data_IF_807036750575
#
_entry.id   IF_807036750575
#
_cell.length_a   1.000
_cell.length_b   1.000
_cell.length_c   1.000
_cell.angle_alpha   90.00
_cell.angle_beta   90.00
_cell.angle_gamma   90.00
#
_symmetry.space_group_name_H-M   'P 1'
#
loop_
_entity.id
_entity.type
_entity.pdbx_description
1 polymer ?
#
# COMPACT_ATOMS: atom_id res chain seq x y z
N UNK A 1 -5.87 -3.95 14.01
CA UNK A 1 -5.59 -5.25 12.89
C UNK A 1 -5.40 -5.16 11.91
N UNK A 2 -6.32 -4.67 10.75
CA UNK A 2 -6.21 -5.06 9.41
C UNK A 2 -5.58 -3.80 8.53
N UNK A 3 -5.33 -2.56 9.18
CA UNK A 3 -4.71 -2.08 8.88
C UNK A 3 -2.99 -2.02 9.47
N UNK A 4 -2.89 -2.88 10.61
CA UNK A 4 -1.78 -2.70 11.22
C UNK A 4 -0.75 -4.38 10.10
N UNK A 5 -2.20 -5.17 9.83
CA UNK A 5 -1.30 -6.27 9.12
C UNK A 5 -0.66 -5.61 7.48
N UNK A 6 -1.30 -4.34 7.15
CA UNK A 6 -0.74 -3.59 5.85
C UNK A 6 0.64 -2.73 6.22
N UNK A 7 0.56 -2.41 7.88
CA UNK A 7 1.55 -1.63 8.00
C UNK A 7 2.66 -2.48 8.63
N UNK A 8 2.92 -4.04 8.13
CA UNK A 8 3.70 -4.49 8.51
C UNK A 8 5.07 -4.31 7.52
N UNK A 9 4.63 -3.44 6.43
CA UNK A 9 4.92 -3.67 5.01
C UNK A 9 5.71 -1.88 5.44
N UNK A 10 6.31 -1.48 5.89
CA UNK A 10 7.70 -1.98 6.44
C UNK A 10 8.45 -2.04 7.56
N UNK A 11 8.90 -3.37 8.10
CA UNK A 11 9.53 -3.85 9.72
C UNK A 11 10.54 -2.79 10.08
N UNK A 12 10.66 -1.90 9.21
CA UNK A 12 12.35 -1.15 9.78
C UNK A 12 12.19 -0.10 9.30
N UNK A 13 11.03 0.84 9.06
CA UNK A 13 10.43 2.12 8.65
C UNK A 13 10.31 2.95 9.60
N UNK A 14 10.48 3.71 10.23
CA UNK A 14 10.25 4.64 10.87
C UNK A 14 8.99 5.50 10.77
N UNK A 15 8.06 4.95 9.90
CA UNK A 15 7.05 5.95 9.27
C UNK A 15 5.49 5.75 10.03
N UNK A 16 5.39 6.91 10.28
CA UNK A 16 3.92 6.89 11.26
C UNK A 16 3.04 7.09 9.99
N UNK A 17 2.35 6.19 10.22
CA UNK A 17 0.83 6.16 8.94
C UNK A 17 -0.39 7.27 9.15
N UNK A 18 -0.35 7.88 8.69
CA UNK A 18 -0.94 9.41 8.38
C UNK A 18 -2.44 9.20 8.63
N UNK A 19 -3.43 9.98 8.60
CA UNK A 19 -5.13 9.91 8.53
C UNK A 19 -5.07 9.51 7.21
N UNK A 20 -4.32 10.30 6.48
CA UNK A 20 -4.71 9.86 4.98
C UNK A 20 -3.81 8.98 4.57
N UNK A 21 -2.76 8.64 4.91
CA UNK A 21 -2.60 6.88 4.45
C UNK A 21 -3.70 5.97 4.79
N UNK A 22 -4.12 5.88 5.88
CA UNK A 22 -5.62 4.99 6.58
C UNK A 22 -6.53 5.52 5.81
N UNK A 23 -7.21 6.56 5.55
CA UNK A 23 -8.14 6.26 4.39
C UNK A 23 -7.85 5.48 3.49
N UNK A 24 -6.67 6.06 2.73
CA UNK A 24 -6.34 5.25 1.25
C UNK A 24 -6.53 3.61 1.67
N UNK A 25 -6.16 3.38 2.49
CA UNK A 25 -6.14 1.47 2.75
C UNK A 25 -7.20 1.34 3.14
N UNK A 26 -8.15 2.26 3.96
CA UNK A 26 -9.81 1.44 4.10
C UNK A 26 -10.58 1.67 3.07
N UNK A 27 -9.93 2.45 1.98
CA UNK A 27 -10.65 2.95 0.36
C UNK A 27 -10.49 1.48 -0.28
N UNK A 28 -9.15 0.93 -0.42
CA UNK A 28 -8.54 -0.28 -0.98
C UNK A 28 -9.32 -1.62 -0.51
N UNK A 29 -9.57 -1.50 0.78
CA UNK A 29 -9.88 -3.01 1.74
C UNK A 29 -11.40 -3.00 1.48
N UNK A 30 -12.28 -1.68 1.39
CA UNK A 30 -13.45 -1.90 1.03
C UNK A 30 -14.34 -1.65 -0.37
N UNK A 31 -13.60 -0.86 -1.07
CA UNK A 31 -14.15 -0.66 -2.34
C UNK A 31 -13.96 -1.74 -3.38
N UNK A 32 -14.94 -2.65 -3.45
CA UNK A 32 -14.64 -3.92 -5.00
C UNK A 32 -13.33 -3.24 -6.32
N UNK A 33 -14.02 -1.67 -6.72
CA UNK A 33 -13.47 -0.76 -8.01
C UNK A 33 -11.82 -0.72 -7.70
N UNK A 34 -11.13 -0.30 -6.53
CA UNK A 34 -9.93 -0.19 -5.95
C UNK A 34 -9.27 -1.43 -5.92
N UNK A 35 -8.41 -1.91 -7.04
CA UNK A 35 -7.99 -3.12 -7.01
C UNK A 35 -6.56 -3.20 -6.62
N UNK A 36 -5.99 -1.92 -7.12
CA UNK A 36 -4.32 -1.68 -6.20
C UNK A 36 -4.22 -0.77 -5.35
N UNK A 37 -3.52 -0.84 -4.72
CA UNK A 37 -2.90 0.47 -3.58
C UNK A 37 -1.24 -0.54 -3.90
N UNK A 38 -0.40 1.17 -4.17
CA UNK A 38 0.91 1.73 -3.89
C UNK A 38 1.51 2.10 -2.63
N UNK A 39 2.58 1.71 -2.17
CA UNK A 39 3.13 2.58 -1.38
C UNK A 39 4.41 2.36 -1.95
N UNK A 40 5.22 3.92 -2.02
CA UNK A 40 6.46 4.35 -2.84
C UNK A 40 7.06 5.36 -2.03
N UNK A 41 8.40 5.03 -2.24
CA UNK A 41 8.91 5.99 -1.93
C UNK A 41 9.12 7.50 -2.92
N UNK A 42 9.31 8.58 -2.62
CA UNK A 42 9.34 9.81 -3.05
C UNK A 42 10.61 10.61 -2.84
N UNK A 43 11.64 11.28 -3.23
CA UNK A 43 12.69 12.27 -3.06
C UNK A 43 11.77 13.49 -3.67
N UNK A 44 11.52 14.50 -2.15
CA UNK A 44 11.43 15.69 -2.43
C UNK A 44 12.26 16.91 -1.86
N UNK A 45 12.80 17.95 -2.60
CA UNK A 45 14.05 18.78 -1.40
C UNK A 45 14.48 18.43 -0.64
N UNK A 46 15.37 17.05 -1.63
CA UNK A 46 16.56 16.04 -0.43
C UNK A 46 15.93 15.25 0.43
N UNK A 47 14.83 15.50 0.91
CA UNK A 47 14.10 14.35 1.49
C UNK A 47 13.47 13.11 1.06
N UNK A 48 14.12 12.28 1.50
CA UNK A 48 13.01 11.34 1.06
C UNK A 48 11.71 11.00 2.12
N UNK A 49 10.55 10.37 1.40
CA UNK A 49 9.29 10.13 2.43
C UNK A 49 8.86 9.13 1.32
N UNK A 50 7.92 8.46 2.46
CA UNK A 50 6.43 7.63 1.86
C UNK A 50 5.66 8.50 1.32
N UNK A 51 5.01 7.70 0.17
CA UNK A 51 3.54 8.29 -0.35
C UNK A 51 2.57 6.70 -0.19
N UNK A 52 1.67 6.99 -0.60
CA UNK A 52 0.61 6.20 -0.57
C UNK A 52 -0.39 6.56 -2.21
N UNK A 53 -0.91 5.26 -3.03
CA UNK A 53 -1.74 5.78 -3.56
C UNK A 53 -2.76 4.85 -4.53
N UNK A 54 -3.69 4.51 -4.82
CA UNK A 54 -4.54 3.90 -4.89
C UNK A 54 -4.33 3.65 -6.44
N UNK A 55 -3.21 4.73 -7.32
CA UNK A 55 -2.93 4.83 -8.89
C UNK A 55 -1.55 4.28 -8.67
N UNK A 56 -1.50 4.01 -9.90
CA UNK A 56 0.41 3.57 -9.73
C UNK A 56 0.97 4.72 -10.20
N UNK A 57 1.98 4.84 -9.44
CA UNK A 57 2.93 5.79 -9.42
C UNK A 57 3.28 6.95 -10.63
N UNK A 58 3.13 8.13 -11.22
CA UNK A 58 3.65 8.64 -12.13
C UNK A 58 4.89 9.09 -12.20
N UNK A 59 5.86 8.58 -12.72
CA UNK A 59 7.65 9.26 -13.14
C UNK A 59 8.52 8.50 -11.77
N UNK A 60 9.55 9.62 -11.86
CA UNK A 60 10.49 8.61 -10.86
C UNK A 60 10.10 8.50 -9.44
N UNK A 61 9.99 6.98 -9.29
CA UNK A 61 9.94 6.91 -7.87
C UNK A 61 11.04 5.84 -7.34
N UNK A 62 10.98 5.82 -6.07
CA UNK A 62 12.34 4.70 -5.24
C UNK A 62 11.29 3.30 -5.34
N UNK A 63 12.00 2.54 -3.83
CA UNK A 63 11.47 1.56 -4.03
C UNK A 63 9.77 1.58 -4.32
N UNK A 64 8.97 0.69 -5.05
CA UNK A 64 7.64 0.55 -4.84
C UNK A 64 6.88 -0.87 -4.30
N UNK A 65 6.24 -0.93 -3.28
CA UNK A 65 5.66 -1.89 -2.92
C UNK A 65 4.03 -2.19 -3.39
N UNK A 66 3.61 -2.68 -4.49
CA UNK A 66 2.17 -3.22 -4.84
C UNK A 66 1.68 -3.88 -3.86
N UNK A 67 -0.31 -3.81 -3.73
CA UNK A 67 -0.55 -4.54 -3.28
C UNK A 67 -1.82 -4.64 -4.28
N UNK A 68 -2.16 -5.81 -4.58
CA UNK A 68 -3.44 -6.53 -5.57
C UNK A 68 -4.26 -7.28 -5.27
N UNK A 69 -5.28 -6.95 -5.24
CA UNK A 69 -6.39 -7.76 -4.97
C UNK A 69 -6.56 -8.59 -5.64
N UNK A 70 -6.54 -9.98 -5.55
CA UNK A 70 -6.34 -11.18 -6.32
C UNK A 70 -8.32 -11.71 -6.83
N UNK A 71 -8.95 -11.48 -5.45
CA UNK A 71 -10.14 -11.98 -5.83
C UNK A 71 -11.41 -10.70 -5.72
N UNK A 72 -12.43 -11.11 -6.27
CA UNK A 72 -13.56 -10.58 -6.37
C UNK A 72 -14.64 -10.26 -4.76
N UNK A 73 -13.74 -10.65 -3.65
CA UNK A 73 -14.40 -11.17 -2.62
C UNK A 73 -14.54 -9.27 -2.24
N UNK A 74 -16.10 -9.41 -1.56
CA UNK A 74 -16.76 -7.79 -1.16
C UNK A 74 -16.16 -7.84 0.10
N UNK A 75 -15.10 -8.26 0.61
CA UNK A 75 -14.66 -7.82 1.82
C UNK A 75 -13.27 -8.59 2.56
N UNK A 76 -12.48 -7.60 2.59
CA UNK A 76 -11.19 -8.31 2.91
C UNK A 76 -11.28 -7.90 4.32
N UNK A 77 -11.26 -8.84 5.11
CA UNK A 77 -11.10 -8.95 6.85
C UNK A 77 -9.25 -9.42 6.92
N UNK A 78 -9.30 -8.97 8.04
CA UNK A 78 -7.76 -9.66 8.93
C UNK A 78 -6.86 -11.01 8.91
N UNK A 79 -8.06 -11.87 8.91
CA UNK A 79 -8.16 -13.71 8.63
C UNK A 79 -8.08 -13.83 7.33
N UNK A 80 -8.61 -13.12 6.44
CA UNK A 80 -8.16 -13.51 4.65
C UNK A 80 -7.15 -12.91 3.75
N UNK A 81 -6.99 -11.64 4.92
CA UNK A 81 -6.17 -10.62 4.04
C UNK A 81 -4.96 -11.65 3.24
N UNK A 82 -3.94 -12.15 3.77
CA UNK A 82 -2.96 -12.97 3.34
C UNK A 82 -3.72 -13.89 1.49
N UNK A 83 -4.45 -14.18 1.55
CA UNK A 83 -5.41 -14.89 0.39
C UNK A 83 -5.91 -14.03 -0.06
N UNK A 84 -6.73 -12.78 0.04
CA UNK A 84 -7.17 -11.79 -0.83
C UNK A 84 -6.10 -10.73 -1.73
N UNK A 85 -4.76 -10.55 -1.00
CA UNK A 85 -3.94 -9.65 -1.20
C UNK A 85 -2.53 -9.84 -1.30
N UNK A 86 -1.79 -9.88 -2.61
CA UNK A 86 -0.78 -10.42 -2.71
C UNK A 86 -0.06 -8.49 -3.07
N UNK A 87 1.18 -8.82 -2.35
CA UNK A 87 2.27 -7.65 -2.17
C UNK A 87 3.33 -8.25 -3.15
N UNK A 88 3.72 -7.21 -4.01
CA UNK A 88 5.14 -7.11 -4.92
C UNK A 88 5.85 -6.14 -4.55
N UNK A 89 7.08 -6.52 -4.58
CA UNK A 89 8.09 -5.16 -4.75
C UNK A 89 9.19 -4.82 -5.42
N UNK A 90 8.80 -4.17 -6.15
CA UNK A 90 9.42 -3.36 -7.36
C UNK A 90 10.64 -2.47 -6.67
N UNK A 91 12.31 -2.90 -6.52
CA UNK A 91 13.26 -2.21 -6.48
C UNK A 91 13.81 -1.54 -7.72
N UNK A 92 13.65 -0.37 -7.54
CA UNK A 92 14.34 0.14 -9.14
C UNK A 92 16.05 -0.14 -9.29
N UNK A 93 15.95 -0.97 -10.56
CA UNK A 93 17.70 -1.32 -10.72
C UNK A 93 18.16 0.14 -11.49
#
# INVERSE_FOLDING_TARGET
ELIETLTVLPEKSRLKWTPHFKSLATSFLRDPEERIMCCYVVRSAGKTRLAVSLNLPVGAVGAVWYFLKLDDEVRITAQNFKECVWKVERVPG
#
